data_IF_353474011518
#
_entry.id   IF_353474011518
#
_cell.length_a   1.000
_cell.length_b   1.000
_cell.length_c   1.000
_cell.angle_alpha   90.00
_cell.angle_beta   90.00
_cell.angle_gamma   90.00
#
_symmetry.space_group_name_H-M   'P 1'
#
loop_
_entity.id
_entity.type
_entity.pdbx_description
1 polymer ?
#
# COMPACT_ATOMS: atom_id res chain seq x y z
N UNK A 1 1.59 -41.19 59.05
CA UNK A 1 0.74 -40.62 58.19
C UNK A 1 1.64 -40.10 57.43
N UNK A 2 1.55 -39.69 56.15
CA UNK A 2 2.13 -39.07 55.10
C UNK A 2 0.87 -38.01 54.54
N UNK A 3 1.71 -36.81 55.00
CA UNK A 3 0.56 -35.58 54.39
C UNK A 3 0.58 -35.67 52.75
N UNK A 4 -0.93 -35.86 52.02
CA UNK A 4 -1.09 -35.12 50.83
C UNK A 4 -0.41 -33.97 50.25
N UNK A 5 0.17 -33.73 49.39
CA UNK A 5 0.86 -32.53 49.09
C UNK A 5 -0.53 -31.72 48.12
N UNK A 6 -0.42 -30.81 47.78
CA UNK A 6 -1.17 -29.93 46.92
C UNK A 6 -1.15 -30.31 45.60
N UNK A 7 -1.85 -30.68 44.94
CA UNK A 7 -2.44 -30.93 43.42
C UNK A 7 -2.10 -29.59 42.47
N UNK A 8 -1.36 -29.27 41.69
CA UNK A 8 -0.31 -28.24 40.99
C UNK A 8 -1.77 -28.26 39.50
N UNK A 9 -2.51 -27.46 39.53
CA UNK A 9 -3.11 -27.08 38.31
C UNK A 9 -2.44 -26.54 37.20
N UNK A 10 -2.25 -27.66 35.81
CA UNK A 10 -1.67 -27.55 34.59
C UNK A 10 -2.77 -26.67 34.38
N UNK A 11 -2.74 -25.33 33.77
CA UNK A 11 -3.57 -24.87 32.95
C UNK A 11 -3.24 -25.51 31.05
N UNK A 12 -3.98 -26.70 30.33
CA UNK A 12 -3.51 -26.66 29.20
C UNK A 12 -3.82 -25.44 28.35
N UNK A 13 -2.42 -25.16 27.03
CA UNK A 13 -2.79 -24.24 26.13
C UNK A 13 -3.61 -24.44 25.47
N UNK A 14 -4.81 -23.27 25.38
CA UNK A 14 -5.55 -23.55 24.12
C UNK A 14 -5.12 -23.65 22.84
N UNK A 15 -6.04 -24.65 22.03
CA UNK A 15 -5.62 -24.87 20.94
C UNK A 15 -5.19 -23.23 19.98
N UNK A 16 -4.06 -23.32 19.41
CA UNK A 16 -4.13 -21.98 18.50
C UNK A 16 -4.79 -22.52 17.61
N UNK A 17 -5.81 -21.91 17.34
CA UNK A 17 -6.77 -22.19 15.96
C UNK A 17 -5.47 -21.66 14.35
N UNK A 18 -6.08 -22.98 13.67
CA UNK A 18 -4.64 -22.36 12.53
C UNK A 18 -5.46 -21.15 11.53
N UNK A 19 -4.25 -19.99 11.16
CA UNK A 19 -4.60 -19.04 10.77
C UNK A 19 -4.46 -19.12 9.24
N UNK A 20 -5.97 -19.02 9.37
CA UNK A 20 -6.80 -18.96 8.06
C UNK A 20 -6.44 -18.25 6.73
N UNK A 21 -5.49 -18.63 5.49
CA UNK A 21 -4.60 -17.92 4.99
C UNK A 21 -5.63 -16.82 4.23
N UNK A 22 -5.08 -15.26 4.88
CA UNK A 22 -5.63 -13.84 4.21
C UNK A 22 -5.81 -13.52 3.01
N UNK A 23 -6.83 -13.58 2.22
CA UNK A 23 -6.66 -13.69 0.82
C UNK A 23 -5.88 -12.02 0.93
N UNK A 24 -5.43 -11.97 -0.02
CA UNK A 24 -4.48 -10.34 -0.38
C UNK A 24 -5.58 -9.51 -0.43
N UNK A 25 -5.36 -8.63 -0.01
CA UNK A 25 -6.09 -7.13 -0.40
C UNK A 25 -6.59 -7.25 -2.12
N UNK A 26 -7.83 -7.15 -2.62
CA UNK A 26 -7.60 -7.04 -4.21
C UNK A 26 -7.17 -5.46 -4.06
N UNK A 27 -6.29 -4.92 -4.77
CA UNK A 27 -5.89 -3.55 -5.36
C UNK A 27 -6.49 -2.69 -6.32
N UNK A 28 -7.41 -1.83 -5.82
CA UNK A 28 -8.71 -1.08 -6.89
C UNK A 28 -7.92 -0.71 -8.16
N UNK A 29 -6.14 -0.15 -7.70
CA UNK A 29 -5.63 0.13 -8.94
C UNK A 29 -4.91 -0.79 -9.67
N UNK A 30 -5.01 -2.20 -9.53
CA UNK A 30 -4.22 -2.93 -10.92
C UNK A 30 -4.74 -3.16 -11.91
N UNK A 31 -5.97 -3.04 -11.81
CA UNK A 31 -6.53 -2.70 -13.31
C UNK A 31 -6.70 -1.58 -14.43
N UNK A 32 -5.88 -0.45 -13.36
CA UNK A 32 -5.52 0.91 -13.97
C UNK A 32 -4.15 0.88 -15.34
N UNK A 33 -4.27 1.17 -16.71
CA UNK A 33 -3.59 0.64 -17.34
C UNK A 33 -2.57 1.28 -17.04
N UNK A 34 -2.53 2.82 -16.34
CA UNK A 34 -0.58 3.58 -15.99
C UNK A 34 -0.06 2.86 -14.86
N UNK A 35 -0.79 1.80 -14.07
CA UNK A 35 -0.15 1.24 -12.99
C UNK A 35 0.95 0.39 -13.81
N UNK A 36 0.95 -0.68 -14.74
CA UNK A 36 1.93 -0.85 -16.18
C UNK A 36 3.32 -0.41 -15.72
N UNK A 37 3.20 0.98 -16.20
CA UNK A 37 4.16 1.90 -16.27
C UNK A 37 4.63 2.29 -14.81
N UNK A 38 4.26 2.20 -14.24
CA UNK A 38 4.78 2.30 -12.44
C UNK A 38 5.60 1.36 -12.31
N UNK A 39 5.00 0.45 -12.77
CA UNK A 39 6.07 -1.23 -12.75
C UNK A 39 7.17 -1.25 -12.65
N UNK A 40 7.17 -0.85 -14.32
CA UNK A 40 8.41 -0.74 -15.03
C UNK A 40 9.70 0.45 -14.48
N UNK A 41 8.77 1.20 -14.38
CA UNK A 41 9.88 2.32 -13.63
C UNK A 41 9.76 1.87 -12.30
N UNK A 42 9.77 1.22 -11.26
CA UNK A 42 10.44 0.78 -10.28
C UNK A 42 11.23 -0.67 -9.80
N UNK A 43 10.90 -1.15 -11.59
CA UNK A 43 11.76 -1.92 -11.47
C UNK A 43 13.18 -1.62 -12.19
N UNK A 44 13.13 -0.88 -13.32
CA UNK A 44 14.54 0.58 -13.94
C UNK A 44 15.16 1.19 -12.28
N UNK A 45 14.07 1.35 -12.03
CA UNK A 45 14.67 2.51 -10.11
C UNK A 45 15.43 1.24 -9.38
N UNK A 46 14.86 0.03 -9.11
CA UNK A 46 15.76 -1.18 -8.48
C UNK A 46 16.83 -1.41 -9.08
N UNK A 47 16.88 -1.26 -10.30
CA UNK A 47 17.95 -1.91 -11.18
C UNK A 47 19.09 -1.34 -11.36
N UNK A 48 18.74 0.31 -11.06
CA UNK A 48 19.56 1.71 -11.63
C UNK A 48 20.51 2.00 -10.18
N UNK A 49 20.22 1.22 -8.99
CA UNK A 49 20.64 1.86 -7.79
C UNK A 49 20.19 3.05 -6.99
N UNK A 50 18.72 2.79 -6.76
CA UNK A 50 17.98 3.41 -5.75
C UNK A 50 17.40 2.49 -5.13
N UNK A 51 17.67 3.05 -3.80
CA UNK A 51 17.77 2.45 -2.55
C UNK A 51 15.61 2.07 -2.27
N UNK A 52 15.85 0.50 -1.87
CA UNK A 52 13.91 0.04 -1.36
C UNK A 52 13.44 1.02 -0.69
N UNK A 53 13.87 2.22 -0.23
CA UNK A 53 13.30 2.65 0.75
C UNK A 53 12.54 3.85 0.09
N UNK A 54 13.34 4.53 -1.22
CA UNK A 54 13.53 5.73 -2.17
C UNK A 54 12.43 4.75 -3.18
N UNK A 55 12.55 3.91 -3.64
CA UNK A 55 11.54 3.24 -4.40
C UNK A 55 9.73 3.00 -3.72
N UNK A 56 9.75 2.48 -2.57
CA UNK A 56 8.81 2.97 -1.86
C UNK A 56 7.85 3.89 -1.29
N UNK A 57 8.80 5.22 -1.12
CA UNK A 57 8.69 6.31 -0.55
C UNK A 57 7.57 6.88 -2.51
N UNK A 58 8.30 6.33 -3.45
CA UNK A 58 8.13 7.31 -5.05
C UNK A 58 6.81 6.22 -5.03
N UNK A 59 6.44 4.79 -4.94
CA UNK A 59 5.94 3.92 -4.98
C UNK A 59 3.82 5.00 -4.29
N UNK A 60 4.50 5.52 -3.10
CA UNK A 60 3.32 5.74 -2.39
C UNK A 60 2.65 6.69 -3.38
N UNK A 61 3.56 7.83 -3.74
CA UNK A 61 3.45 9.14 -4.48
C UNK A 61 2.73 9.05 -5.87
N UNK A 62 3.25 8.08 -6.98
CA UNK A 62 2.77 7.73 -7.73
C UNK A 62 1.41 7.19 -7.98
N UNK A 63 1.44 5.91 -6.71
CA UNK A 63 -0.29 5.55 -6.21
C UNK A 63 -1.07 6.87 -6.34
N UNK A 64 -0.74 7.43 -5.46
CA UNK A 64 -1.99 8.81 -5.72
C UNK A 64 -2.16 9.53 -6.42
N UNK A 65 -1.05 9.33 -7.59
CA UNK A 65 -1.27 10.14 -8.97
C UNK A 65 -2.32 9.48 -9.79
N UNK A 66 -2.16 7.86 -9.95
CA UNK A 66 -2.90 6.98 -10.37
C UNK A 66 -4.12 7.22 -10.27
N UNK A 67 -4.37 6.76 -8.40
CA UNK A 67 -5.81 7.03 -8.17
C UNK A 67 -6.59 8.69 -8.69
N UNK A 68 -6.04 9.86 -8.57
CA UNK A 68 -6.38 10.94 -8.98
C UNK A 68 -6.62 10.94 -10.90
N UNK A 69 -6.15 10.46 -11.22
CA UNK A 69 -6.39 9.72 -12.29
C UNK A 69 -7.80 8.83 -13.02
N UNK A 70 -7.58 7.78 -11.86
CA UNK A 70 -9.27 6.92 -12.44
C UNK A 70 -9.91 7.44 -11.85
N UNK A 71 -10.24 8.36 -10.64
CA UNK A 71 -11.20 9.02 -10.62
C UNK A 71 -11.41 9.98 -11.80
N UNK A 72 -11.01 10.71 -12.86
CA UNK A 72 -10.88 11.49 -14.14
C UNK A 72 -10.88 11.15 -15.41
N UNK A 73 -11.12 9.71 -15.50
CA UNK A 73 -10.67 8.08 -16.45
C UNK A 73 -9.71 8.69 -17.67
N UNK A 74 -8.28 8.76 -16.85
CA UNK A 74 -7.56 9.21 -17.64
C UNK A 74 -6.43 8.06 -17.77
N UNK A 75 -6.67 7.56 -18.63
CA UNK A 75 -6.06 5.97 -18.63
C UNK A 75 -4.81 5.78 -19.85
N UNK A 76 -4.60 6.57 -20.63
CA UNK A 76 -3.46 7.00 -21.59
C UNK A 76 -2.67 7.41 -20.83
N UNK A 77 -1.32 7.05 -20.81
CA UNK A 77 -0.08 8.13 -20.20
C UNK A 77 0.48 9.15 -21.14
N UNK A 78 0.00 8.97 -22.75
CA UNK A 78 0.18 10.14 -23.88
C UNK A 78 -0.57 11.25 -23.58
N UNK A 79 -2.20 11.30 -23.23
CA UNK A 79 -3.38 11.96 -22.82
C UNK A 79 -2.98 12.97 -21.19
N UNK A 80 -1.71 12.79 -20.52
CA UNK A 80 -1.09 13.07 -19.73
C UNK A 80 -0.60 14.65 -20.38
N UNK A 81 -1.24 15.80 -20.49
CA UNK A 81 -0.47 16.56 -20.70
C UNK A 81 -0.22 17.73 -19.38
N UNK A 82 0.84 18.59 -19.78
CA UNK A 82 1.44 20.29 -19.02
C UNK A 82 -0.18 20.47 -18.05
N UNK A 83 -0.93 20.91 -18.41
CA UNK A 83 -2.05 21.56 -17.62
C UNK A 83 -2.98 20.22 -16.59
N UNK A 84 -2.86 19.15 -16.70
CA UNK A 84 -3.06 17.62 -16.14
C UNK A 84 -2.27 17.69 -15.31
N UNK A 85 -1.12 17.95 -15.26
CA UNK A 85 0.15 17.63 -14.09
C UNK A 85 -0.33 18.51 -13.46
N UNK A 86 -0.35 20.20 -13.51
CA UNK A 86 -0.77 21.28 -12.84
C UNK A 86 -2.20 21.08 -12.36
N UNK A 87 -2.80 20.88 -12.53
CA UNK A 87 -4.24 20.46 -12.09
C UNK A 87 -3.93 19.27 -10.81
N UNK A 88 -3.40 18.13 -11.46
CA UNK A 88 -2.86 17.45 -10.09
C UNK A 88 -1.79 17.58 -8.83
N UNK A 89 -1.05 18.79 -9.38
CA UNK A 89 -0.44 19.82 -8.22
C UNK A 89 -1.13 20.65 -7.43
N UNK A 90 -2.38 21.50 -8.33
CA UNK A 90 -3.46 22.34 -7.58
C UNK A 90 -4.10 21.08 -6.44
N UNK A 91 -4.59 19.94 -6.97
CA UNK A 91 -4.85 19.11 -5.71
C UNK A 91 -4.09 18.20 -4.57
N UNK A 92 -3.07 18.31 -5.21
CA UNK A 92 -1.88 18.35 -3.67
C UNK A 92 -2.30 19.29 -2.79
N UNK A 93 -1.91 20.61 -3.13
CA UNK A 93 -2.04 21.85 -2.48
C UNK A 93 -3.63 21.69 -1.63
N UNK A 94 -4.48 21.27 -1.87
CA UNK A 94 -5.75 21.33 -1.25
C UNK A 94 -6.15 19.81 -0.34
N UNK A 95 -5.35 18.91 -0.72
CA UNK A 95 -5.12 17.45 -0.56
C UNK A 95 -4.73 17.75 1.19
N UNK A 96 -5.70 16.96 2.34
CA UNK A 96 -5.13 17.37 3.86
C UNK A 96 -5.57 15.93 4.03
N UNK A 97 -4.66 15.29 4.70
CA UNK A 97 -4.27 14.16 5.31
C UNK A 97 -6.08 13.85 6.10
N UNK A 98 -6.09 12.71 6.52
CA UNK A 98 -7.68 12.97 6.99
C UNK A 98 -7.30 13.07 8.57
N UNK A 99 -6.17 12.84 9.07
CA UNK A 99 -6.30 12.81 10.69
C UNK A 99 -6.06 14.83 11.04
N UNK A 100 -6.60 15.22 9.82
CA UNK A 100 -6.81 16.78 9.90
C UNK A 100 -5.30 17.88 10.04
N UNK A 101 -4.34 17.27 10.43
CA UNK A 101 -3.19 17.93 10.45
C UNK A 101 -2.76 18.44 8.91
N UNK A 102 -1.79 19.54 8.59
CA UNK A 102 -1.25 19.85 7.29
C UNK A 102 -0.18 18.63 7.14
#
# INVERSE_FOLDING_TARGET
>A
MPRTGPRIKRRTPSAIKPAVPRRPPVDPLAAHPLTRYLHAHFEWMLTHGYSADTVRARRIALRRFVAWCDERHLDDPRGITKPILERYQKSLFYYRKPDGQP
#
